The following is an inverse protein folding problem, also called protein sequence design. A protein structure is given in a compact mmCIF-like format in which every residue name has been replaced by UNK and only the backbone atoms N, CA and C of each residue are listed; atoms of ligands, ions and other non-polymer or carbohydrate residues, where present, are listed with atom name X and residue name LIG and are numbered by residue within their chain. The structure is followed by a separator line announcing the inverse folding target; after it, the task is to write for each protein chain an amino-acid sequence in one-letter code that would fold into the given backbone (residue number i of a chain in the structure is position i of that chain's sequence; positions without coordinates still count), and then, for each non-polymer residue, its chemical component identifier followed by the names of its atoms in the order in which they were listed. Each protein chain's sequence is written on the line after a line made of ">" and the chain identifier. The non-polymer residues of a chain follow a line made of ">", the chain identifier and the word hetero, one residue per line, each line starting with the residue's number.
data_IF_750319627330
#
_entry.id   IF_750319627330
#
_cell.length_a   1.000
_cell.length_b   1.000
_cell.length_c   1.000
_cell.angle_alpha   90.00
_cell.angle_beta   90.00
_cell.angle_gamma   90.00
#
_symmetry.space_group_name_H-M   'P 1'
#
loop_
_entity.id
_entity.type
_entity.pdbx_description
1 polymer ?
#
# COMPACT_ATOMS: atom_id res chain seq x y z
N UNK A 1 -13.64 21.95 16.37
CA UNK A 1 -12.28 22.03 16.94
C UNK A 1 -11.66 20.52 16.40
N UNK A 2 -10.86 20.10 15.18
CA UNK A 2 -10.25 20.95 14.39
C UNK A 2 -11.09 19.50 13.07
N UNK A 3 -11.39 20.00 12.35
CA UNK A 3 -11.37 19.63 11.07
C UNK A 3 -10.37 19.37 9.98
N UNK A 4 -9.72 17.91 10.39
CA UNK A 4 -8.71 17.21 9.43
C UNK A 4 -8.84 17.87 7.88
N UNK A 5 -8.85 19.20 7.51
CA UNK A 5 -8.81 19.07 5.90
C UNK A 5 -8.14 17.75 4.96
N UNK A 6 -8.72 17.24 4.68
CA UNK A 6 -8.30 16.23 3.76
C UNK A 6 -7.93 17.37 2.42
N UNK A 7 -6.46 17.10 2.03
CA UNK A 7 -6.28 17.73 1.04
C UNK A 7 -6.13 17.25 -0.19
N UNK A 8 -7.16 16.73 -1.58
CA UNK A 8 -6.89 16.24 -2.42
C UNK A 8 -5.59 16.70 -3.06
N UNK A 9 -4.75 15.65 -3.77
CA UNK A 9 -3.71 16.11 -4.38
C UNK A 9 -4.39 16.84 -5.94
N UNK A 10 -4.48 18.11 -6.66
CA UNK A 10 -4.56 17.90 -7.98
C UNK A 10 -4.02 16.89 -9.01
N UNK A 11 -5.24 16.39 -9.31
CA UNK A 11 -5.06 14.96 -10.77
C UNK A 11 -5.14 13.95 -9.94
N UNK A 12 -6.00 12.96 -8.94
CA UNK A 12 -6.33 12.14 -8.79
C UNK A 12 -7.37 11.74 -8.83
N UNK A 13 -8.19 11.16 -9.61
CA UNK A 13 -9.29 11.01 -9.90
C UNK A 13 -10.60 10.35 -8.77
N UNK A 14 -11.53 10.80 -8.80
CA UNK A 14 -12.57 9.60 -8.03
C UNK A 14 -12.76 8.85 -7.82
N UNK A 15 -12.46 7.48 -8.62
CA UNK A 15 -13.13 6.59 -9.73
C UNK A 15 -12.00 5.44 -9.57
N UNK A 16 -10.47 5.33 -8.71
CA UNK A 16 -10.44 4.13 -8.50
C UNK A 16 -11.25 2.65 -7.92
N UNK A 17 -12.45 2.93 -8.56
CA UNK A 17 -13.35 1.96 -7.86
C UNK A 17 -13.70 1.37 -9.19
N UNK A 18 -13.05 0.53 -9.63
CA UNK A 18 -13.71 -0.90 -10.19
C UNK A 18 -13.50 -0.88 -11.30
N UNK A 19 -12.75 -1.07 -12.45
CA UNK A 19 -13.24 -1.31 -13.74
C UNK A 19 -12.63 -3.11 -14.14
N UNK A 20 -13.57 -3.64 -14.33
CA UNK A 20 -13.41 -5.41 -14.27
C UNK A 20 -12.23 -5.95 -14.94
N UNK A 21 -10.87 -6.27 -14.46
CA UNK A 21 -10.27 -7.02 -15.09
C UNK A 21 -9.84 -7.87 -13.90
N UNK A 22 -9.85 -8.73 -13.61
CA UNK A 22 -9.52 -10.21 -12.85
C UNK A 22 -8.25 -9.46 -12.23
N UNK A 23 -8.61 -9.55 -10.74
CA UNK A 23 -8.02 -9.47 -9.66
C UNK A 23 -7.31 -10.75 -9.55
N UNK A 24 -6.42 -11.09 -10.27
CA UNK A 24 -4.97 -12.15 -10.57
C UNK A 24 -4.99 -12.74 -8.47
N UNK A 25 -4.81 -11.84 -7.69
CA UNK A 25 -4.61 -12.10 -6.59
C UNK A 25 -5.42 -10.72 -5.59
N UNK A 26 -6.12 -11.10 -4.69
CA UNK A 26 -7.11 -10.93 -3.63
C UNK A 26 -6.20 -9.36 -2.90
N UNK A 27 -6.83 -8.26 -2.76
CA UNK A 27 -6.07 -7.38 -1.59
C UNK A 27 -6.40 -8.12 -0.17
N UNK A 28 -7.00 -8.81 -0.21
CA UNK A 28 -6.84 -9.52 0.98
C UNK A 28 -5.23 -10.21 1.27
N UNK A 29 -5.14 -11.07 0.55
CA UNK A 29 -3.85 -11.71 -0.10
C UNK A 29 -2.53 -10.70 0.42
N UNK A 30 -2.49 -9.53 -0.67
CA UNK A 30 -1.68 -8.36 -0.92
C UNK A 30 -1.46 -7.95 0.83
N UNK A 31 -2.49 -7.97 1.38
CA UNK A 31 -2.45 -6.79 2.95
C UNK A 31 -1.80 -8.02 4.27
N UNK A 32 -2.27 -9.49 4.07
CA UNK A 32 -1.14 -9.94 4.91
C UNK A 32 -0.01 -10.36 4.68
N UNK A 33 0.61 -10.37 3.43
CA UNK A 33 1.55 -10.34 2.42
C UNK A 33 2.42 -8.99 3.11
N UNK A 34 2.11 -8.20 2.78
CA UNK A 34 2.50 -6.66 3.83
C UNK A 34 2.70 -6.38 4.91
N UNK A 35 1.98 -6.93 6.12
CA UNK A 35 2.00 -7.30 7.56
C UNK A 35 2.76 -7.90 8.01
N UNK A 36 3.03 -9.09 7.20
CA UNK A 36 4.12 -10.14 7.00
C UNK A 36 5.45 -10.04 7.12
N UNK A 37 5.60 -8.74 6.09
CA UNK A 37 7.09 -8.24 5.18
C UNK A 37 7.60 -7.00 6.83
N UNK A 38 5.83 -6.06 6.98
CA UNK A 38 6.68 -5.12 8.48
C UNK A 38 6.72 -5.89 9.40
N UNK A 39 6.15 -6.95 10.04
CA UNK A 39 6.66 -7.56 10.80
C UNK A 39 8.13 -8.23 11.40
N UNK A 40 9.01 -8.25 9.83
CA UNK A 40 10.39 -8.16 10.01
C UNK A 40 11.22 -7.34 10.78
N UNK A 41 10.66 -6.44 9.89
CA UNK A 41 11.11 -4.97 10.28
C UNK A 41 10.43 -3.68 9.81
N UNK A 42 11.34 -2.72 9.89
CA UNK A 42 11.08 -1.15 9.41
C UNK A 42 11.39 -1.70 7.70
N UNK A 43 10.79 -1.25 6.82
CA UNK A 43 11.30 -0.96 5.25
C UNK A 43 10.00 0.16 4.43
N UNK A 44 11.15 0.17 3.31
CA UNK A 44 10.50 1.51 2.41
C UNK A 44 9.38 1.08 1.66
N UNK A 45 8.56 2.07 1.22
CA UNK A 45 7.72 1.61 0.55
C UNK A 45 7.98 0.47 -0.96
N UNK A 46 9.04 1.34 -1.57
CA UNK A 46 9.83 0.14 -2.58
C UNK A 46 10.52 -1.12 -2.43
N UNK A 47 10.97 -1.42 -1.17
CA UNK A 47 11.52 -2.32 -1.00
C UNK A 47 10.13 -3.85 -0.11
N UNK A 48 9.16 -3.22 0.26
CA UNK A 48 8.03 -4.00 0.08
C UNK A 48 7.74 -4.25 -1.11
N UNK A 49 7.73 -3.24 -2.07
CA UNK A 49 6.95 -3.86 -3.90
C UNK A 49 8.24 -4.87 -4.22
N UNK A 50 9.35 -4.92 -3.87
CA UNK A 50 9.96 -5.57 -4.14
C UNK A 50 10.24 -6.96 -3.76
N UNK A 51 9.95 -6.95 -2.34
CA UNK A 51 9.81 -8.35 -1.57
C UNK A 51 8.00 -9.21 -1.47
N UNK A 52 6.93 -8.20 -1.93
CA UNK A 52 5.86 -8.38 -2.31
C UNK A 52 5.70 -9.60 -4.16
N UNK A 53 7.07 -8.87 -4.85
CA UNK A 53 6.42 -9.46 -6.08
C UNK A 53 7.73 -10.90 -6.28
N UNK A 54 8.60 -10.73 -5.40
CA UNK A 54 9.13 -11.72 -5.18
C UNK A 54 8.73 -12.80 -4.36
N UNK A 55 7.43 -12.44 -3.00
CA UNK A 55 6.59 -13.84 -2.74
C UNK A 55 5.26 -14.15 -3.31
N UNK A 56 4.78 -13.17 -4.06
CA UNK A 56 3.49 -13.27 -4.65
C UNK A 56 3.67 -13.78 -6.18
N UNK A 57 4.92 -14.05 -6.75
CA UNK A 57 5.08 -14.80 -7.90
C UNK A 57 5.05 -13.45 -9.22
N UNK A 58 5.86 -14.17 -10.27
CA UNK A 58 5.77 -13.32 -11.99
C UNK A 58 4.20 -12.92 -12.20
N UNK A 59 3.27 -13.61 -11.73
CA UNK A 59 2.04 -12.53 -12.19
C UNK A 59 1.79 -11.82 -11.04
N UNK A 60 2.25 -11.23 -9.97
CA UNK A 60 1.83 -10.31 -9.26
C UNK A 60 2.53 -8.90 -9.34
N UNK A 61 1.95 -7.93 -10.01
CA UNK A 61 2.68 -7.11 -10.23
C UNK A 61 2.88 -5.70 -9.11
N UNK A 62 3.63 -6.07 -8.05
CA UNK A 62 3.83 -5.12 -6.96
C UNK A 62 3.90 -3.50 -7.79
N UNK A 63 2.56 -2.70 -7.74
CA UNK A 63 2.72 -1.29 -8.25
C UNK A 63 2.59 -0.43 -7.32
N UNK A 64 2.72 1.01 -7.41
CA UNK A 64 2.77 2.10 -6.62
C UNK A 64 0.82 2.12 -6.20
N UNK A 65 0.27 1.72 -7.55
CA UNK A 65 -1.29 2.19 -7.44
C UNK A 65 -2.29 1.01 -6.60
N UNK A 66 -1.03 -0.21 -6.13
CA UNK A 66 -1.92 -0.97 -5.29
C UNK A 66 -1.15 -1.29 -3.82
N UNK A 67 -0.06 -0.90 -3.94
CA UNK A 67 0.77 -0.85 -2.67
C UNK A 67 0.67 0.59 -1.93
N UNK A 68 0.86 1.52 -2.22
CA UNK A 68 0.51 2.65 -1.38
C UNK A 68 -0.90 2.70 -0.91
N UNK A 69 -2.06 2.38 -1.62
CA UNK A 69 -3.27 2.29 -1.21
C UNK A 69 -2.87 1.13 0.09
N UNK A 70 -3.06 0.26 0.37
CA UNK A 70 -2.98 -1.11 0.99
C UNK A 70 -2.63 -0.66 2.42
N UNK A 71 -1.10 0.37 2.12
CA UNK A 71 -0.19 1.11 3.75
C UNK A 71 -1.17 1.60 3.98
N UNK A 72 -1.62 2.76 3.49
CA UNK A 72 -2.51 3.59 4.15
C UNK A 72 -4.05 3.14 4.55
N UNK A 73 -4.49 2.16 4.06
CA UNK A 73 -5.63 1.66 4.57
C UNK A 73 -4.87 0.80 6.12
N UNK A 74 -4.10 0.16 5.88
CA UNK A 74 -2.91 -0.61 7.25
C UNK A 74 -3.16 0.82 8.28
N UNK A 75 -2.18 1.91 7.73
CA UNK A 75 -2.25 2.84 8.82
C UNK A 75 -3.60 3.28 9.29
N UNK A 76 -4.46 3.49 8.57
CA UNK A 76 -5.55 4.01 8.99
C UNK A 76 -6.21 3.00 10.01
N UNK A 77 -5.98 2.03 9.63
CA UNK A 77 -6.39 0.78 10.51
C UNK A 77 -5.81 0.68 11.74
N UNK A 78 -4.68 1.50 11.93
CA UNK A 78 -3.97 1.24 13.22
C UNK A 78 -2.66 0.30 13.07
N UNK A 79 -2.69 -0.70 12.00
CA UNK A 79 -2.00 -2.01 12.02
C UNK A 79 -0.40 -1.69 11.50
N UNK A 80 -0.18 -0.30 11.14
CA UNK A 80 1.42 0.13 10.81
C UNK A 80 1.25 1.25 10.92
N UNK A 81 2.54 1.86 11.27
CA UNK A 81 3.36 3.00 11.54
C UNK A 81 3.72 3.73 10.50
N UNK A 82 3.57 4.98 9.67
CA UNK A 82 4.77 5.11 8.77
C UNK A 82 5.29 6.39 9.59
N UNK A 83 7.01 6.30 9.23
CA UNK A 83 8.25 7.14 9.90
C UNK A 83 8.33 8.25 9.09
N UNK A 84 8.30 9.34 8.93
CA UNK A 84 9.15 10.47 7.74
C UNK A 84 10.68 10.21 8.06
N UNK A 85 11.50 9.34 7.73
CA UNK A 85 13.06 9.61 7.79
C UNK A 85 13.90 10.99 7.15
N UNK A 86 13.64 11.82 7.47
CA UNK A 86 14.04 12.66 7.23
C UNK A 86 15.96 12.47 6.76
N UNK A 87 15.50 12.96 5.35
CA UNK A 87 17.08 12.25 4.40
C UNK A 87 18.32 12.66 5.16
N UNK A 88 19.57 12.44 5.31
CA UNK A 88 20.70 12.66 5.60
C UNK A 88 21.75 12.40 4.55
#
# INVERSE_FOLDING_TARGET
>A
MKETDFFPFPGWPPFAAGSGRTRFFGLGEVRLAVLSLISEGPKHGYQLMKDLASRLGPLYRASSGTVYPVLKQLEKEGLIASRLEEGR
#
